data_IF_325424002378
#
_entry.id   IF_325424002378
#
_cell.length_a   1.000
_cell.length_b   1.000
_cell.length_c   1.000
_cell.angle_alpha   90.00
_cell.angle_beta   90.00
_cell.angle_gamma   90.00
#
_symmetry.space_group_name_H-M   'P 1'
#
loop_
_entity.id
_entity.type
_entity.pdbx_description
1 polymer ?
#
# COMPACT_ATOMS: atom_id res chain seq x y z
N UNK A 1 -14.54 -3.89 -7.08
CA UNK A 1 -13.53 -4.92 -7.85
C UNK A 1 -12.66 -3.35 -8.23
N UNK A 2 -11.05 -4.47 -7.85
CA UNK A 2 -9.72 -3.43 -7.51
C UNK A 2 -9.35 -2.81 -9.43
N UNK A 3 -9.28 -1.74 -9.08
CA UNK A 3 -8.38 -0.78 -10.22
C UNK A 3 -6.99 -0.34 -10.66
N UNK A 4 -6.08 -1.24 -9.90
CA UNK A 4 -4.75 -1.80 -9.60
C UNK A 4 -3.66 -0.74 -10.50
N UNK A 5 -4.26 -1.51 -11.46
CA UNK A 5 -3.15 -0.34 -12.48
C UNK A 5 -3.90 0.08 -13.87
N UNK A 6 -5.02 0.54 -13.57
CA UNK A 6 -5.79 1.52 -14.88
C UNK A 6 -5.08 2.41 -15.43
N UNK A 7 -4.93 3.67 -14.11
CA UNK A 7 -4.54 4.45 -14.74
C UNK A 7 -3.11 4.87 -14.78
N UNK A 8 -2.39 3.62 -14.16
CA UNK A 8 -1.22 3.58 -13.52
C UNK A 8 0.18 3.69 -14.42
N UNK A 9 0.95 4.84 -14.17
CA UNK A 9 2.05 4.91 -15.58
C UNK A 9 2.92 3.08 -15.04
N UNK A 10 3.37 2.93 -16.40
CA UNK A 10 4.54 1.99 -16.43
C UNK A 10 5.59 1.78 -15.67
N UNK A 11 6.12 3.24 -15.39
CA UNK A 11 7.18 2.79 -14.51
C UNK A 11 6.63 3.34 -12.77
N UNK A 12 5.63 3.26 -12.82
CA UNK A 12 5.35 3.57 -11.20
C UNK A 12 5.10 1.49 -11.01
N UNK A 13 4.69 0.75 -11.74
CA UNK A 13 4.37 -0.67 -11.56
C UNK A 13 5.81 -1.34 -11.53
N UNK A 14 6.55 -0.72 -12.55
CA UNK A 14 7.86 -1.71 -12.30
C UNK A 14 8.20 -1.10 -11.18
N UNK A 15 8.40 0.17 -10.78
CA UNK A 15 8.67 0.54 -9.04
C UNK A 15 8.42 -0.90 -8.02
N UNK A 16 7.07 -0.27 -8.27
CA UNK A 16 5.86 -1.62 -7.26
C UNK A 16 6.53 -2.73 -7.40
N UNK A 17 7.25 -3.45 -8.12
CA UNK A 17 7.72 -4.57 -8.41
C UNK A 17 8.85 -4.87 -7.79
N UNK A 18 9.50 -4.02 -7.75
CA UNK A 18 10.80 -3.85 -7.34
C UNK A 18 11.28 -4.48 -6.02
N UNK A 19 11.72 -5.49 -6.25
CA UNK A 19 12.30 -5.93 -4.83
C UNK A 19 12.94 -5.22 -4.12
N UNK A 20 14.24 -4.50 -4.71
CA UNK A 20 14.75 -3.46 -4.06
C UNK A 20 14.36 -2.33 -3.12
N UNK A 21 12.79 -2.12 -3.48
CA UNK A 21 12.10 -1.15 -3.17
C UNK A 21 11.85 -1.59 -1.47
N UNK A 22 12.78 -0.78 -0.81
CA UNK A 22 12.38 -1.09 0.97
C UNK A 22 10.70 -0.94 1.23
N UNK A 23 10.45 -1.71 1.93
CA UNK A 23 9.39 -1.44 3.13
C UNK A 23 9.43 -0.68 4.09
N UNK A 24 8.85 0.56 4.43
CA UNK A 24 8.84 1.45 5.48
C UNK A 24 7.47 1.78 6.00
N UNK A 25 6.95 1.00 5.73
CA UNK A 25 5.78 1.11 6.56
C UNK A 25 5.22 -0.68 7.44
N UNK A 26 4.91 -0.66 8.49
CA UNK A 26 4.44 -2.17 9.04
C UNK A 26 3.07 -1.79 9.82
N UNK A 27 2.29 -2.95 9.44
CA UNK A 27 0.87 -3.06 10.00
C UNK A 27 0.98 -4.21 11.42
N UNK A 28 1.10 -3.49 12.36
CA UNK A 28 0.85 -4.94 13.54
C UNK A 28 -0.36 -5.03 13.84
N UNK A 29 -0.22 -6.27 14.93
CA UNK A 29 -1.50 -6.41 15.65
C UNK A 29 -2.77 -6.14 15.19
N UNK A 30 -2.87 -4.39 16.05
CA UNK A 30 -3.97 -3.76 15.79
C UNK A 30 -4.45 -2.76 14.22
N UNK A 31 -4.31 -3.62 13.36
CA UNK A 31 -4.35 -3.56 11.87
C UNK A 31 -4.51 -1.75 11.41
N UNK A 32 -5.67 -1.61 10.96
CA UNK A 32 -5.19 -0.58 10.24
C UNK A 32 -5.35 0.75 11.14
N UNK A 33 -4.63 1.57 11.77
CA UNK A 33 -4.95 2.44 12.88
C UNK A 33 -4.64 4.11 12.20
N UNK A 34 -4.79 5.06 13.18
CA UNK A 34 -4.76 6.40 13.00
C UNK A 34 -3.61 6.68 12.54
N UNK A 35 -2.72 5.75 13.38
CA UNK A 35 -1.23 5.59 13.15
C UNK A 35 -0.50 5.66 11.80
N UNK A 36 -1.02 3.92 11.69
CA UNK A 36 -0.65 3.97 10.41
C UNK A 36 -0.97 4.52 8.92
N UNK A 37 -2.50 5.18 9.44
CA UNK A 37 -2.96 6.25 8.45
C UNK A 37 -1.83 7.24 7.88
N UNK A 38 -1.84 7.96 8.80
CA UNK A 38 -1.03 9.17 8.99
C UNK A 38 0.36 8.86 8.62
N UNK A 39 0.75 7.94 9.25
CA UNK A 39 2.92 7.57 8.65
C UNK A 39 2.65 7.51 7.44
N UNK A 40 1.63 6.57 6.58
CA UNK A 40 1.55 6.31 4.78
C UNK A 40 1.36 7.75 4.53
N UNK A 41 0.60 8.92 4.88
CA UNK A 41 0.10 9.92 4.53
C UNK A 41 1.28 10.63 4.04
N UNK A 42 1.96 10.89 5.70
CA UNK A 42 3.14 11.69 5.61
C UNK A 42 4.68 10.83 4.96
N UNK A 43 4.66 9.91 4.83
CA UNK A 43 5.43 9.04 3.54
C UNK A 43 5.02 9.83 2.43
N UNK A 44 3.89 9.76 2.00
CA UNK A 44 3.67 9.85 0.80
C UNK A 44 3.32 10.87 0.64
N UNK A 45 4.15 12.31 1.05
CA UNK A 45 3.84 13.74 1.00
C UNK A 45 5.34 13.64 0.59
N UNK A 46 6.15 12.49 0.62
CA UNK A 46 7.59 13.15 0.64
C UNK A 46 8.43 11.98 -0.72
N UNK A 47 7.29 11.25 -0.82
CA UNK A 47 7.86 10.22 -1.48
C UNK A 47 6.68 9.75 -2.43
N UNK A 48 6.81 9.49 -3.84
CA UNK A 48 5.56 8.72 -4.88
C UNK A 48 5.39 7.50 -4.52
N UNK A 49 6.22 6.58 -3.95
CA UNK A 49 5.92 5.11 -3.67
C UNK A 49 6.52 4.76 -2.05
N UNK A 50 5.34 4.45 -1.84
CA UNK A 50 5.41 3.59 -0.17
C UNK A 50 5.06 2.72 -0.25
N UNK A 51 5.82 1.50 0.60
CA UNK A 51 5.92 0.04 0.56
C UNK A 51 5.49 -0.22 1.68
N UNK A 52 4.68 -0.80 2.17
CA UNK A 52 4.14 -1.41 3.84
C UNK A 52 3.93 -3.24 3.54
N UNK A 53 3.89 -3.66 4.83
CA UNK A 53 4.16 -4.95 4.64
C UNK A 53 3.15 -5.20 5.71
N UNK A 54 2.19 -6.10 6.27
CA UNK A 54 1.70 -6.43 7.03
C UNK A 54 1.99 -7.65 8.15
N UNK A 55 1.22 -7.84 9.21
CA UNK A 55 1.66 -8.44 10.00
C UNK A 55 1.18 -10.23 9.38
N UNK A 56 1.48 -11.17 9.15
CA UNK A 56 0.82 -12.32 8.89
C UNK A 56 -0.04 -13.09 9.53
N UNK A 57 -0.19 -12.49 10.86
CA UNK A 57 -1.17 -13.33 11.59
C UNK A 57 -2.09 -12.43 11.82
N UNK A 58 -2.53 -11.64 11.48
CA UNK A 58 -3.21 -10.52 10.93
C UNK A 58 -4.50 -10.48 10.45
N UNK A 59 -4.30 -10.88 9.19
CA UNK A 59 -5.70 -11.27 8.22
C UNK A 59 -5.84 -12.75 7.69
N UNK A 60 -6.71 -13.17 7.48
CA UNK A 60 -6.83 -14.21 6.96
C UNK A 60 -7.45 -14.77 5.95
N UNK A 61 -6.95 -14.12 5.06
CA UNK A 61 -7.14 -14.73 3.61
C UNK A 61 -6.73 -12.58 2.64
N UNK A 62 -6.30 -13.14 1.30
CA UNK A 62 -6.15 -12.37 0.39
C UNK A 62 -7.37 -11.48 0.31
N UNK A 63 -8.22 -11.58 0.16
CA UNK A 63 -9.67 -10.87 0.46
C UNK A 63 -9.51 -9.66 1.29
N UNK A 64 -9.35 -10.66 2.55
CA UNK A 64 -9.35 -9.60 3.76
C UNK A 64 -8.04 -8.33 3.64
N UNK A 65 -6.76 -9.18 3.45
CA UNK A 65 -5.86 -8.23 3.14
C UNK A 65 -6.07 -6.86 2.23
N UNK A 66 -6.12 -7.43 0.88
CA UNK A 66 -6.85 -6.82 -0.10
C UNK A 66 -7.75 -5.38 0.43
N UNK A 67 -9.17 -5.79 0.93
CA UNK A 67 -9.66 -4.69 1.08
C UNK A 67 -9.17 -4.02 2.60
N UNK A 68 -8.47 -4.16 3.16
CA UNK A 68 -7.38 -3.53 4.05
C UNK A 68 -6.85 -2.40 3.81
N UNK A 69 -5.93 -3.09 2.82
CA UNK A 69 -4.98 -1.93 1.93
C UNK A 69 -5.99 -1.30 1.34
N UNK A 70 -6.90 -1.43 0.61
CA UNK A 70 -7.83 -0.57 -0.51
C UNK A 70 -8.00 0.32 0.67
N UNK A 71 -8.82 0.12 1.70
CA UNK A 71 -9.31 1.28 2.76
C UNK A 71 -8.32 1.94 3.28
N UNK A 72 -7.18 1.58 3.17
CA UNK A 72 -5.82 2.72 3.70
C UNK A 72 -5.78 3.49 2.71
N UNK A 73 -5.32 2.61 1.84
CA UNK A 73 -5.35 3.94 0.30
C UNK A 73 -6.20 5.28 0.33
N UNK A 74 -7.63 4.60 -0.01
CA UNK A 74 -8.75 5.21 0.30
C UNK A 74 -8.71 6.57 1.64
N UNK A 75 -8.16 6.00 2.64
CA UNK A 75 -7.89 6.89 3.77
C UNK A 75 -6.92 7.75 3.49
N UNK A 76 -5.93 8.04 2.76
CA UNK A 76 -4.48 8.29 2.22
C UNK A 76 -5.27 9.08 1.10
N UNK A 77 -5.88 9.14 0.53
CA UNK A 77 -6.09 9.43 -1.09
C UNK A 77 -5.06 9.15 -2.55
N UNK A 78 -4.34 7.74 -1.39
CA UNK A 78 -3.19 7.35 -2.53
C UNK A 78 -4.42 6.17 -3.39
N UNK A 79 -3.06 5.58 -4.13
CA UNK A 79 -4.05 4.54 -4.89
C UNK A 79 -2.46 3.41 -4.66
N UNK A 80 -3.43 1.70 -4.77
CA UNK A 80 -3.27 0.80 -4.20
C UNK A 80 -2.04 -0.07 -5.83
N UNK A 81 -1.02 -0.02 -5.92
CA UNK A 81 -0.70 -0.25 -7.53
C UNK A 81 -0.02 -1.77 -7.47
N UNK A 82 -0.06 -2.39 -6.29
CA UNK A 82 0.69 -3.53 -6.55
C UNK A 82 0.31 -4.36 -5.23
N UNK A 83 -0.16 -5.93 -5.27
CA UNK A 83 -0.22 -6.46 -3.67
C UNK A 83 0.64 -7.73 -4.37
N UNK A 84 1.33 -8.28 -3.25
CA UNK A 84 1.87 -9.54 -2.98
C UNK A 84 1.92 -10.19 -1.77
N UNK A 85 1.18 -11.00 -1.54
CA UNK A 85 1.12 -11.59 -0.21
C UNK A 85 0.54 -10.84 0.99
N UNK A 86 1.77 -10.22 2.15
CA UNK A 86 1.12 -9.75 2.86
C UNK A 86 1.74 -8.30 2.67
N UNK A 87 2.18 -7.65 1.94
CA UNK A 87 2.76 -6.93 1.10
C UNK A 87 1.58 -5.74 0.23
N UNK A 88 1.43 -4.69 0.41
CA UNK A 88 0.78 -3.74 -0.26
C UNK A 88 2.24 -2.67 -0.94
N UNK A 89 2.16 -2.05 -2.14
CA UNK A 89 2.73 -1.09 -2.94
C UNK A 89 1.40 0.10 -2.97
N UNK A 90 1.63 1.32 -2.36
CA UNK A 90 1.44 2.37 -2.81
C UNK A 90 1.40 3.78 -3.28
N UNK A 91 0.72 4.43 -4.51
CA UNK A 91 1.22 5.35 -5.02
C UNK A 91 0.43 6.70 -4.62
N UNK A 92 1.54 7.80 -4.64
CA UNK A 92 0.86 9.17 -4.34
C UNK A 92 -0.36 9.86 -5.13
N UNK A 93 0.20 9.18 -6.62
CA UNK A 93 -1.18 9.29 -7.46
C UNK A 93 -0.38 10.87 -8.17
N UNK A 94 0.63 11.17 -7.89
CA UNK A 94 1.37 12.33 -8.89
C UNK A 94 2.25 11.81 -10.38
N UNK A 95 2.07 12.41 -10.95
CA UNK A 95 2.64 12.35 -12.42
C UNK A 95 4.12 12.93 -12.43
#
# INVERSE_FOLDING_TARGET
MIRISEKTPQSILRQAKDKSTPVTIRIGKEGITDSVVSELSDQLSKRDIVKAKANPGLLNGSTERTQAFESLADATGSRLVHTRGNTAVFWSGRS
#
